data_IF_712100144795
#
_entry.id   IF_712100144795
#
_cell.length_a   1.000
_cell.length_b   1.000
_cell.length_c   1.000
_cell.angle_alpha   90.00
_cell.angle_beta   90.00
_cell.angle_gamma   90.00
#
_symmetry.space_group_name_H-M   'P 1'
#
loop_
_entity.id
_entity.type
_entity.pdbx_description
1 polymer ?
#
# COMPACT_ATOMS: atom_id res chain seq x y z
N UNK A 1 4.13 -20.21 -7.27
CA UNK A 1 2.66 -20.00 -6.94
C UNK A 1 2.02 -20.07 -5.45
N UNK A 2 2.00 -18.57 -4.76
CA UNK A 2 1.87 -18.87 -3.88
C UNK A 2 0.14 -18.99 -3.85
N UNK A 3 -0.44 -20.14 -3.41
CA UNK A 3 -1.94 -20.45 -2.73
C UNK A 3 -2.40 -19.52 -1.53
N UNK A 4 -3.25 -18.60 -1.75
CA UNK A 4 -3.82 -17.48 -0.77
C UNK A 4 -4.35 -19.21 0.55
N UNK A 5 -4.27 -19.71 1.43
CA UNK A 5 -5.20 -20.31 2.25
C UNK A 5 -6.12 -19.73 2.82
N UNK A 6 -7.37 -20.65 2.19
CA UNK A 6 -8.82 -20.17 2.43
C UNK A 6 -9.39 -20.82 3.96
N UNK A 7 -8.53 -21.51 4.82
CA UNK A 7 -8.55 -21.28 6.07
C UNK A 7 -6.98 -20.58 7.04
N UNK A 8 -7.67 -20.21 7.96
CA UNK A 8 -6.45 -19.32 8.48
C UNK A 8 -5.80 -19.68 9.47
N UNK A 9 -4.69 -19.76 10.12
CA UNK A 9 -4.11 -20.31 11.37
C UNK A 9 -5.20 -20.51 12.10
N UNK A 10 -5.18 -21.30 12.99
CA UNK A 10 -5.64 -21.79 14.77
C UNK A 10 -6.05 -20.50 15.17
N UNK A 11 -7.64 -19.94 15.27
CA UNK A 11 -8.22 -18.61 15.98
C UNK A 11 -8.04 -17.21 15.29
N UNK A 12 -6.79 -17.66 13.82
CA UNK A 12 -6.26 -16.90 13.46
C UNK A 12 -7.09 -16.08 12.09
N UNK A 13 -6.79 -15.20 11.81
CA UNK A 13 -7.52 -14.20 10.43
C UNK A 13 -6.98 -15.20 9.00
N UNK A 14 -7.75 -15.26 8.51
CA UNK A 14 -7.50 -15.67 6.92
C UNK A 14 -7.33 -14.82 6.02
N UNK A 15 -7.07 -15.18 5.31
CA UNK A 15 -6.23 -14.27 4.05
C UNK A 15 -7.75 -13.21 3.68
N UNK A 16 -8.33 -14.02 3.16
CA UNK A 16 -9.69 -13.58 2.92
C UNK A 16 -10.08 -12.65 3.96
N UNK A 17 -10.12 -12.90 5.01
CA UNK A 17 -10.93 -12.01 6.11
C UNK A 17 -9.91 -10.38 6.39
N UNK A 18 -8.19 -10.87 6.22
CA UNK A 18 -7.38 -9.93 6.41
C UNK A 18 -7.49 -8.92 4.69
N UNK A 19 -7.58 -9.68 3.59
CA UNK A 19 -7.47 -8.74 2.64
C UNK A 19 -8.71 -7.93 2.13
N UNK A 20 -9.69 -8.27 2.96
CA UNK A 20 -11.10 -7.55 3.19
C UNK A 20 -11.17 -6.48 4.00
N UNK A 21 -10.22 -6.85 5.22
CA UNK A 21 -10.20 -5.50 5.86
C UNK A 21 -9.36 -4.13 5.07
N UNK A 22 -8.12 -4.46 4.80
CA UNK A 22 -7.48 -3.59 3.92
C UNK A 22 -8.26 -3.06 2.96
N UNK A 23 -8.85 -4.21 2.16
CA UNK A 23 -9.78 -3.38 1.23
C UNK A 23 -10.83 -2.02 1.65
N UNK A 24 -11.49 -2.50 2.70
CA UNK A 24 -12.01 -1.19 4.01
C UNK A 24 -11.87 -0.43 4.06
N UNK A 25 -10.28 -0.27 4.18
CA UNK A 25 -9.79 0.88 4.65
C UNK A 25 -9.53 2.17 3.10
N UNK A 26 -9.55 1.21 2.23
CA UNK A 26 -9.28 2.38 1.02
C UNK A 26 -10.50 3.47 0.62
N UNK A 27 -11.63 3.21 0.65
CA UNK A 27 -12.30 4.25 0.26
C UNK A 27 -11.94 5.01 1.33
N UNK A 28 -11.91 4.70 2.94
CA UNK A 28 -11.44 5.98 3.86
C UNK A 28 -10.36 6.91 3.46
N UNK A 29 -9.45 6.40 2.79
CA UNK A 29 -8.54 7.65 2.15
C UNK A 29 -9.10 8.55 1.35
N UNK A 30 -10.25 8.55 0.65
CA UNK A 30 -10.50 9.51 -0.36
C UNK A 30 -11.41 10.72 0.63
N UNK A 31 -11.78 11.03 2.32
CA UNK A 31 -11.88 11.55 3.39
C UNK A 31 -10.91 12.58 3.12
N UNK A 32 -9.71 11.95 2.83
CA UNK A 32 -8.25 12.45 3.09
C UNK A 32 -7.76 12.80 2.30
N UNK A 33 -8.81 13.45 0.73
CA UNK A 33 -8.43 13.83 -0.50
C UNK A 33 -7.61 15.20 -0.04
N UNK A 34 -8.05 15.76 0.61
CA UNK A 34 -8.05 17.34 0.84
C UNK A 34 -6.61 17.39 1.28
N UNK A 35 -5.79 16.43 2.18
CA UNK A 35 -4.36 16.76 2.73
C UNK A 35 -2.84 16.13 1.44
N UNK A 36 -2.35 17.62 1.29
CA UNK A 36 -1.52 16.91 -0.08
C UNK A 36 -0.43 16.36 0.41
N UNK A 37 -0.36 15.53 1.82
CA UNK A 37 0.12 14.45 2.46
C UNK A 37 -0.47 13.34 3.43
N UNK A 38 -0.29 12.56 3.23
CA UNK A 38 -0.71 10.99 4.38
C UNK A 38 0.43 10.32 4.87
N UNK A 39 0.75 10.28 5.60
CA UNK A 39 1.49 9.21 6.60
C UNK A 39 0.74 8.11 6.60
N UNK A 40 1.32 7.04 6.49
CA UNK A 40 0.32 5.56 7.03
C UNK A 40 1.76 4.67 7.79
N UNK A 41 0.88 3.78 8.81
CA UNK A 41 2.44 3.53 9.92
C UNK A 41 1.61 2.12 9.76
N UNK A 42 2.44 1.36 9.26
CA UNK A 42 1.61 -0.40 9.48
C UNK A 42 2.55 -1.49 9.39
N UNK A 43 2.29 -2.28 9.49
CA UNK A 43 2.97 -3.86 9.51
C UNK A 43 3.21 -4.17 7.95
N UNK A 44 4.40 -5.04 7.55
CA UNK A 44 4.70 -5.64 6.41
C UNK A 44 3.40 -6.03 5.25
N UNK A 45 2.60 -7.02 6.17
CA UNK A 45 1.59 -7.52 5.47
C UNK A 45 0.59 -6.28 5.20
N UNK A 46 0.02 -5.51 5.69
CA UNK A 46 -1.10 -4.44 5.67
C UNK A 46 -0.29 -3.56 4.50
N UNK A 47 0.85 -3.57 4.75
CA UNK A 47 1.45 -1.67 4.07
C UNK A 47 1.90 -2.49 2.14
N UNK A 48 2.27 -3.91 2.17
CA UNK A 48 2.23 -5.05 1.28
C UNK A 48 1.16 -4.63 0.58
N UNK A 49 0.09 -5.68 1.29
CA UNK A 49 -1.23 -5.71 0.61
C UNK A 49 -1.72 -4.36 -0.25
N UNK A 50 -1.88 -2.72 0.59
CA UNK A 50 -2.98 -1.89 0.37
C UNK A 50 -1.56 -1.47 -0.99
N UNK A 51 -0.50 -1.28 -0.89
CA UNK A 51 0.01 -1.33 -2.45
C UNK A 51 -0.18 -1.94 -3.18
N UNK A 52 -0.36 -3.17 -3.47
CA UNK A 52 -0.99 -3.91 -4.33
C UNK A 52 -2.66 -3.55 -4.97
N UNK A 53 -3.42 -3.63 -3.77
CA UNK A 53 -5.04 -2.71 -4.13
C UNK A 53 -4.79 -1.81 -4.58
N UNK A 54 -4.04 -0.50 -3.99
CA UNK A 54 -4.26 0.89 -5.03
C UNK A 54 -3.19 0.73 -6.25
N UNK A 55 -2.73 -0.04 -6.91
CA UNK A 55 -1.98 -0.56 -8.03
C UNK A 55 -3.45 -1.19 -8.65
N UNK A 56 -4.39 -1.21 -8.06
CA UNK A 56 -5.55 -2.31 -9.11
C UNK A 56 -4.99 -3.32 -9.48
N UNK A 57 -3.78 -4.25 -8.51
CA UNK A 57 -3.93 -5.56 -8.95
C UNK A 57 -4.31 -6.91 -7.58
N UNK A 58 -4.71 -7.80 -7.96
CA UNK A 58 -5.00 -8.57 -7.39
C UNK A 58 -4.67 -8.73 -6.00
N UNK A 59 -5.26 -9.37 -4.87
CA UNK A 59 -4.72 -9.43 -3.35
C UNK A 59 -3.60 -10.20 -2.91
N UNK A 60 -3.37 -11.46 -4.15
CA UNK A 60 -2.55 -12.66 -4.05
C UNK A 60 -0.70 -10.90 -4.50
N UNK A 61 -0.97 -10.31 -5.51
CA UNK A 61 -0.05 -9.70 -5.60
C UNK A 61 1.44 -9.10 -4.49
N UNK A 62 -0.02 -9.10 -3.27
CA UNK A 62 0.90 -7.94 -2.15
C UNK A 62 2.85 -9.06 -2.02
N UNK A 63 2.60 -10.06 -2.19
CA UNK A 63 4.28 -10.35 -2.50
C UNK A 63 4.81 -10.28 -3.44
N UNK A 64 4.81 -9.20 -4.30
CA UNK A 64 5.55 -8.55 -5.31
C UNK A 64 5.96 -7.05 -4.61
N UNK A 65 5.58 -6.80 -3.52
CA UNK A 65 6.02 -5.85 -2.77
C UNK A 65 6.79 -5.54 -1.17
N UNK A 66 7.80 -6.26 -0.85
CA UNK A 66 8.53 -6.48 0.20
C UNK A 66 8.49 -5.15 0.72
N UNK A 67 8.47 -4.67 1.82
CA UNK A 67 8.32 -3.44 2.79
C UNK A 67 9.38 -4.01 3.77
N UNK A 68 10.13 -2.91 3.94
CA UNK A 68 11.39 -3.37 4.28
C UNK A 68 11.14 -1.96 6.14
N UNK A 69 12.17 -2.72 7.29
CA UNK A 69 12.08 -1.86 8.27
C UNK A 69 12.49 -0.65 8.30
N UNK A 70 12.35 0.07 8.84
CA UNK A 70 13.53 1.94 8.69
C UNK A 70 13.09 2.33 7.48
N UNK A 71 12.24 1.99 6.60
CA UNK A 71 12.56 2.78 5.46
C UNK A 71 10.85 3.56 5.18
N UNK A 72 10.82 4.05 4.35
CA UNK A 72 9.75 4.53 3.66
C UNK A 72 9.01 4.71 2.17
N UNK A 73 8.08 4.52 1.70
CA UNK A 73 7.73 4.09 0.22
C UNK A 73 6.70 5.03 -0.02
N UNK A 74 6.28 5.78 -1.38
CA UNK A 74 5.48 6.88 -1.24
C UNK A 74 4.91 6.32 -2.99
N UNK A 75 3.85 6.53 -2.76
CA UNK A 75 2.49 5.87 -3.43
C UNK A 75 1.96 7.89 -3.81
N UNK A 76 1.86 7.71 -5.03
CA UNK A 76 1.01 9.18 -5.45
C UNK A 76 -0.03 9.05 -6.06
N UNK A 77 -1.64 9.10 -5.61
CA UNK A 77 -2.85 8.94 -6.08
C UNK A 77 -3.20 10.21 -6.97
N UNK A 78 -3.55 10.18 -8.41
CA UNK A 78 -3.96 10.90 -9.06
C UNK A 78 -5.27 10.61 -9.69
N UNK A 79 -6.44 11.65 -9.29
CA UNK A 79 -8.18 10.34 -9.17
C UNK A 79 -8.05 9.44 -9.23
N UNK A 80 -8.03 8.37 -10.17
CA UNK A 80 -8.55 6.95 -9.77
C UNK A 80 -7.31 5.99 -10.37
N UNK A 81 -5.82 6.68 -10.47
CA UNK A 81 -4.98 6.31 -10.59
C UNK A 81 -3.96 6.37 -9.35
N UNK A 82 -2.95 5.33 -9.26
CA UNK A 82 -2.23 5.37 -8.14
C UNK A 82 -1.03 5.01 -8.65
N UNK A 83 0.40 6.05 -8.87
CA UNK A 83 1.87 5.14 -9.20
C UNK A 83 2.32 5.05 -7.90
N UNK A 84 3.26 3.56 -7.67
CA UNK A 84 4.38 3.53 -6.90
C UNK A 84 5.44 4.20 -6.85
N UNK A 85 6.13 5.13 -6.59
CA UNK A 85 7.31 6.22 -6.83
C UNK A 85 8.46 6.13 -6.06
N UNK A 86 8.38 5.22 -5.28
CA UNK A 86 9.60 4.98 -3.90
C UNK A 86 9.04 3.86 -3.60
N UNK A 87 9.87 2.83 -3.46
CA UNK A 87 10.11 1.64 -2.46
C UNK A 87 11.21 1.51 -1.15
N UNK A 88 10.83 1.16 -0.01
CA UNK A 88 12.41 1.00 0.52
C UNK A 88 13.07 1.70 0.86
N UNK A 89 12.76 3.44 0.40
CA UNK A 89 13.74 3.75 0.72
C UNK A 89 14.19 4.64 2.07
N UNK A 90 15.30 4.38 2.38
CA UNK A 90 15.87 5.24 3.99
C UNK A 90 16.83 6.36 3.98
N UNK A 91 16.37 6.79 2.51
CA UNK A 91 17.14 8.32 2.53
C UNK A 91 16.25 9.18 3.46
N UNK A 92 16.33 10.10 4.05
CA UNK A 92 15.78 11.28 4.26
C UNK A 92 14.43 12.14 3.20
N UNK A 93 13.29 11.80 3.81
CA UNK A 93 12.17 12.68 2.96
C UNK A 93 12.03 14.08 2.41
N UNK A 94 12.38 14.32 1.25
CA UNK A 94 12.18 15.74 0.82
C UNK A 94 11.17 15.92 -0.25
N UNK A 95 10.71 16.76 0.21
CA UNK A 95 9.14 17.24 -0.84
C UNK A 95 9.98 17.72 -2.14
N UNK A 96 10.63 18.15 -1.97
CA UNK A 96 11.20 18.15 -3.19
C UNK A 96 11.46 17.30 -4.96
N UNK A 97 11.30 16.35 -4.69
CA UNK A 97 11.95 14.80 -5.66
C UNK A 97 10.22 14.53 -6.04
N UNK A 98 9.30 15.20 -6.05
CA UNK A 98 8.03 15.73 -7.22
C UNK A 98 9.01 16.05 -8.34
N UNK A 99 8.84 14.79 -9.55
CA UNK A 99 8.88 15.80 -11.16
C UNK A 99 8.05 17.17 -11.33
N UNK A 100 9.37 18.06 -11.74
CA UNK A 100 8.50 19.31 -12.86
C UNK A 100 7.64 18.79 -14.01
N UNK A 101 5.99 19.94 -13.50
CA UNK A 101 4.84 19.25 -14.33
C UNK A 101 5.56 19.67 -15.76
N UNK A 102 6.49 18.68 -16.19
CA UNK A 102 6.60 19.73 -17.81
C UNK A 102 7.06 17.98 -18.66
N UNK A 103 6.64 16.99 -18.25
CA UNK A 103 6.69 15.76 -18.92
C UNK A 103 4.80 15.04 -19.39
#
# INVERSE_FOLDING_TARGET
MCRLAACGPTNGESFQNFARRVSEFIPTLTDCRHLDHLLIVGHQGVLSLLTALLLQMPAAAMWHFPIAHGAWSLLEIRDDFTTLRVLNSQAVWRPQEEFPPDH
#
